data_IF_084444130867
#
_entry.id   IF_084444130867
#
_cell.length_a   1.000
_cell.length_b   1.000
_cell.length_c   1.000
_cell.angle_alpha   90.00
_cell.angle_beta   90.00
_cell.angle_gamma   90.00
#
_symmetry.space_group_name_H-M   'P 1'
#
loop_
_entity.id
_entity.type
_entity.pdbx_description
1 polymer ?
#
# COMPACT_ATOMS: atom_id res chain seq x y z
N UNK A 1 49.87 22.25 7.88
CA UNK A 1 47.75 21.60 7.71
C UNK A 1 47.91 20.30 8.18
N UNK A 2 46.87 20.79 9.01
CA UNK A 2 46.39 19.78 9.71
C UNK A 2 44.48 19.40 8.33
N UNK A 3 45.24 18.24 7.85
CA UNK A 3 44.30 17.34 7.21
C UNK A 3 43.33 16.67 8.03
N UNK A 4 41.67 17.31 8.08
CA UNK A 4 41.07 17.18 8.70
C UNK A 4 40.16 16.13 7.85
N UNK A 5 40.78 14.73 7.53
CA UNK A 5 40.37 13.69 7.07
C UNK A 5 38.55 13.48 8.16
N UNK A 6 37.90 14.36 7.70
CA UNK A 6 36.15 13.57 8.32
C UNK A 6 35.89 12.28 7.39
N UNK A 7 35.77 11.62 8.67
CA UNK A 7 35.51 9.94 7.41
C UNK A 7 33.80 10.71 6.76
N UNK A 8 34.11 9.98 6.00
CA UNK A 8 33.13 9.42 4.73
C UNK A 8 31.67 8.64 6.06
N UNK A 9 31.33 9.38 6.50
CA UNK A 9 30.01 8.83 7.41
C UNK A 9 28.76 8.85 6.22
N UNK A 10 28.67 7.14 6.08
CA UNK A 10 27.36 6.56 5.50
C UNK A 10 26.31 7.18 5.84
N UNK A 11 25.15 7.73 5.49
CA UNK A 11 24.23 7.92 5.74
C UNK A 11 22.96 7.31 5.49
N UNK A 12 22.47 6.68 6.21
CA UNK A 12 20.78 6.32 6.04
C UNK A 12 20.07 6.75 6.29
N UNK A 13 18.93 7.56 5.21
CA UNK A 13 18.34 8.61 5.41
C UNK A 13 16.53 7.85 6.02
N UNK A 14 16.04 8.68 6.60
CA UNK A 14 14.39 8.57 7.21
C UNK A 14 13.82 7.98 6.44
N UNK A 15 13.19 6.85 6.41
CA UNK A 15 12.20 6.25 5.70
C UNK A 15 11.49 5.31 6.70
N UNK A 16 10.19 4.54 6.14
CA UNK A 16 9.53 3.13 6.54
C UNK A 16 9.88 2.34 5.50
N UNK A 17 9.58 0.80 5.66
CA UNK A 17 9.62 0.05 4.52
C UNK A 17 8.50 0.07 3.74
N UNK A 18 8.61 -0.40 2.44
CA UNK A 18 7.75 -0.48 1.55
C UNK A 18 6.32 -1.41 1.86
N UNK A 19 5.11 -1.06 1.72
CA UNK A 19 4.15 -2.14 2.15
C UNK A 19 4.10 -1.92 3.87
N UNK A 20 4.75 -1.25 4.42
CA UNK A 20 5.05 -1.29 6.01
C UNK A 20 5.59 -3.10 6.39
N UNK A 21 6.35 -3.70 5.80
CA UNK A 21 7.16 -4.74 5.80
C UNK A 21 7.97 -4.13 7.35
N UNK A 22 7.90 -5.56 8.19
CA UNK A 22 9.32 -5.18 9.13
C UNK A 22 10.51 -5.69 8.40
N UNK A 23 11.47 -5.09 8.83
CA UNK A 23 13.12 -5.08 8.70
C UNK A 23 13.48 -5.77 9.71
N UNK A 24 14.66 -6.75 9.50
CA UNK A 24 15.75 -7.18 9.92
C UNK A 24 17.18 -6.86 9.68
N UNK A 25 17.84 -6.49 10.34
CA UNK A 25 19.11 -5.96 9.83
C UNK A 25 20.27 -6.39 10.82
N UNK A 26 21.17 -6.81 9.94
CA UNK A 26 22.61 -7.98 10.90
C UNK A 26 23.41 -7.36 10.69
N UNK A 27 24.78 -7.31 11.63
CA UNK A 27 26.05 -6.32 11.74
C UNK A 27 27.21 -7.12 11.42
N UNK A 28 27.65 -7.54 10.19
CA UNK A 28 28.31 -8.41 10.22
C UNK A 28 29.54 -8.00 10.75
N UNK A 29 30.52 -7.10 10.59
CA UNK A 29 31.63 -6.46 10.88
C UNK A 29 32.17 -5.02 10.97
N UNK A 30 32.70 -4.75 11.04
CA UNK A 30 33.44 -3.12 11.25
C UNK A 30 32.85 -2.22 12.43
N UNK A 31 33.10 -0.95 12.10
CA UNK A 31 32.73 0.28 12.83
C UNK A 31 30.99 0.28 13.21
N UNK A 32 30.91 0.18 14.26
CA UNK A 32 29.53 0.35 14.75
C UNK A 32 28.46 1.01 14.20
N UNK A 33 27.12 1.26 13.83
CA UNK A 33 25.51 1.93 13.03
C UNK A 33 25.44 2.57 14.51
N UNK A 34 25.09 3.91 14.29
CA UNK A 34 23.96 4.49 14.43
C UNK A 34 22.88 4.65 14.20
N UNK A 35 21.28 4.09 14.93
CA UNK A 35 19.75 4.37 14.44
C UNK A 35 19.64 4.97 15.15
N UNK A 36 18.40 5.75 14.40
CA UNK A 36 17.37 6.58 15.23
C UNK A 36 15.72 6.14 14.72
N UNK A 37 15.11 5.77 15.53
CA UNK A 37 13.34 5.39 15.54
C UNK A 37 12.69 5.87 15.93
N UNK A 38 11.45 6.22 14.94
CA UNK A 38 10.19 6.61 15.55
C UNK A 38 9.28 5.28 15.61
N UNK A 39 8.77 5.65 16.38
CA UNK A 39 7.09 4.18 16.54
C UNK A 39 6.37 4.69 15.48
N UNK A 40 5.91 3.40 15.09
CA UNK A 40 4.54 3.13 13.84
C UNK A 40 3.63 4.03 14.47
N UNK A 41 3.22 4.34 15.45
CA UNK A 41 2.18 5.04 16.21
C UNK A 41 2.35 6.93 15.89
N UNK A 42 3.62 6.63 15.91
CA UNK A 42 3.91 8.38 16.04
C UNK A 42 4.07 8.59 14.50
N UNK A 43 4.09 7.57 13.00
CA UNK A 43 4.12 7.95 11.74
C UNK A 43 2.98 9.39 11.73
N UNK A 44 2.05 9.37 11.36
CA UNK A 44 1.48 10.63 11.69
C UNK A 44 2.13 12.27 12.05
N UNK A 45 2.47 11.76 13.25
CA UNK A 45 2.74 13.03 13.87
C UNK A 45 3.96 13.53 13.23
N UNK A 46 4.91 12.72 12.96
CA UNK A 46 6.03 12.92 12.08
C UNK A 46 6.00 13.44 10.99
N UNK A 47 5.25 12.62 10.01
CA UNK A 47 4.94 13.53 8.87
C UNK A 47 4.22 14.87 9.06
N UNK A 48 2.90 15.15 9.41
CA UNK A 48 2.95 16.55 9.97
C UNK A 48 3.90 17.58 9.84
N UNK A 49 5.30 17.33 10.95
CA UNK A 49 5.77 18.13 11.09
C UNK A 49 6.46 18.06 9.98
N UNK A 50 7.10 16.68 8.95
CA UNK A 50 7.63 17.08 8.00
C UNK A 50 6.69 17.95 6.77
N UNK A 51 5.80 17.79 6.93
CA UNK A 51 4.53 18.63 5.55
C UNK A 51 4.91 20.03 6.45
N UNK A 52 4.38 20.39 7.88
CA UNK A 52 5.03 22.21 7.90
C UNK A 52 6.65 22.31 7.12
N UNK A 53 8.06 21.75 7.84
CA UNK A 53 9.02 22.23 7.14
C UNK A 53 9.28 22.32 5.86
N UNK A 54 8.16 21.31 5.09
CA UNK A 54 8.66 21.46 3.66
C UNK A 54 6.68 21.74 3.23
N UNK A 55 6.84 22.64 2.93
CA UNK A 55 4.51 23.04 2.47
C UNK A 55 5.31 23.46 1.18
N UNK A 56 6.18 24.10 0.96
CA UNK A 56 5.99 24.35 -0.18
C UNK A 56 6.54 23.37 -1.43
N UNK A 57 7.37 22.28 -1.06
CA UNK A 57 8.10 21.35 -1.98
C UNK A 57 6.91 20.41 -1.88
N UNK A 58 6.28 19.99 -0.87
CA UNK A 58 4.92 19.02 -0.93
C UNK A 58 4.16 19.23 -1.39
N UNK A 59 3.73 20.60 -1.76
CA UNK A 59 2.62 21.33 -3.17
C UNK A 59 3.22 21.10 -4.58
N UNK A 60 4.66 20.76 -4.80
CA UNK A 60 5.16 20.61 -6.04
C UNK A 60 5.18 19.31 -6.32
N UNK A 61 5.75 18.42 -5.33
CA UNK A 61 5.95 16.61 -5.43
C UNK A 61 4.47 16.05 -4.45
N UNK A 62 3.46 16.07 -4.58
CA UNK A 62 2.68 15.05 -3.59
C UNK A 62 3.29 13.94 -2.52
N UNK A 63 4.35 12.90 -3.72
CA UNK A 63 4.69 11.33 -3.67
C UNK A 63 6.20 11.86 -2.78
N UNK A 64 6.56 13.25 -2.79
CA UNK A 64 7.80 13.98 -1.78
C UNK A 64 7.91 13.24 -0.29
N UNK A 65 6.50 12.86 0.25
CA UNK A 65 7.32 12.43 1.67
C UNK A 65 7.59 10.76 1.60
N UNK A 66 6.87 9.74 1.05
CA UNK A 66 7.83 8.74 0.65
C UNK A 66 9.64 8.71 -0.19
N UNK A 67 9.87 9.72 -0.69
CA UNK A 67 10.80 10.04 -1.58
C UNK A 67 11.81 11.37 -0.79
N UNK A 68 11.50 11.66 0.39
CA UNK A 68 12.27 12.37 1.35
C UNK A 68 13.42 12.05 1.76
N UNK A 69 14.17 12.42 1.41
CA UNK A 69 15.41 12.70 1.85
C UNK A 69 15.87 13.29 3.05
N UNK A 70 15.18 13.46 3.95
CA UNK A 70 15.39 14.54 5.15
C UNK A 70 15.74 13.75 5.87
N UNK A 71 16.99 14.73 6.80
CA UNK A 71 17.75 14.46 8.36
C UNK A 71 17.45 15.72 8.60
N UNK A 72 16.12 15.68 9.62
CA UNK A 72 15.95 16.32 10.33
C UNK A 72 16.92 16.04 11.66
N UNK A 73 17.14 16.95 12.37
CA UNK A 73 17.85 16.94 13.44
C UNK A 73 17.13 16.07 14.70
N UNK A 74 17.41 14.97 15.24
CA UNK A 74 16.63 14.27 16.26
C UNK A 74 16.31 14.95 17.28
N UNK A 75 17.21 16.03 18.07
CA UNK A 75 16.79 17.29 18.77
C UNK A 75 15.91 17.83 18.41
N UNK A 76 15.61 18.53 16.87
CA UNK A 76 14.85 19.08 16.43
C UNK A 76 13.59 18.45 16.60
N UNK A 77 13.22 17.09 16.23
CA UNK A 77 12.12 16.50 16.52
C UNK A 77 11.59 16.26 17.67
N UNK A 78 12.45 15.89 19.24
CA UNK A 78 12.14 15.98 20.13
C UNK A 78 11.87 17.27 20.79
N UNK A 79 12.31 18.44 20.31
CA UNK A 79 11.91 19.73 20.90
C UNK A 79 10.38 20.07 20.15
N UNK A 80 9.91 19.38 18.77
CA UNK A 80 8.48 18.99 18.80
C UNK A 80 7.55 18.08 18.44
N UNK A 81 7.73 17.22 20.00
CA UNK A 81 7.58 16.36 20.95
C UNK A 81 7.09 15.37 19.89
N UNK A 82 7.83 14.90 19.36
CA UNK A 82 7.90 13.88 17.94
C UNK A 82 8.80 12.61 18.75
N UNK A 83 8.49 11.47 19.35
CA UNK A 83 9.22 10.39 20.07
C UNK A 83 10.29 9.98 19.10
N UNK A 84 11.70 10.16 19.31
CA UNK A 84 12.87 9.39 18.85
C UNK A 84 13.78 8.63 20.05
N UNK A 85 14.02 7.39 19.71
CA UNK A 85 14.85 6.54 20.21
C UNK A 85 16.08 6.02 19.29
N UNK A 86 17.19 6.22 19.87
CA UNK A 86 18.24 5.35 19.10
C UNK A 86 19.31 4.57 20.01
N UNK A 87 19.98 3.69 19.19
CA UNK A 87 20.25 2.53 19.64
C UNK A 87 21.72 2.58 18.78
N UNK A 88 23.21 2.02 19.34
CA UNK A 88 24.15 2.05 18.65
C UNK A 88 24.66 0.63 18.27
N UNK A 89 24.41 -0.11 17.33
CA UNK A 89 24.41 -1.41 16.84
C UNK A 89 26.13 -1.55 16.49
N UNK A 90 26.54 -3.00 17.43
CA UNK A 90 28.13 -3.37 17.34
C UNK A 90 27.54 -4.39 16.69
N UNK A 91 28.97 -5.15 16.00
CA UNK A 91 29.07 -6.25 15.14
C UNK A 91 28.15 -7.62 15.99
N UNK A 92 28.08 -8.53 15.65
CA UNK A 92 26.96 -9.29 16.21
C UNK A 92 25.35 -9.23 16.22
N UNK A 93 25.42 -7.78 16.51
CA UNK A 93 24.36 -7.35 17.07
C UNK A 93 22.86 -7.26 15.93
N UNK A 94 21.53 -7.82 15.81
CA UNK A 94 20.44 -7.13 14.89
C UNK A 94 19.62 -6.36 15.57
N UNK A 95 19.36 -5.76 14.57
CA UNK A 95 18.14 -4.24 14.73
C UNK A 95 17.25 -4.83 14.01
N UNK A 96 15.67 -4.76 14.51
CA UNK A 96 14.44 -5.05 14.02
C UNK A 96 13.83 -3.50 14.25
N UNK A 97 13.15 -3.33 12.53
CA UNK A 97 12.57 -2.30 12.85
C UNK A 97 10.81 -2.97 12.61
N UNK A 98 9.86 -2.24 12.73
CA UNK A 98 8.37 -2.75 12.85
C UNK A 98 7.35 -1.96 12.31
N UNK A 99 6.39 -1.99 11.54
CA UNK A 99 5.59 -1.93 10.52
C UNK A 99 5.14 -0.41 11.32
N UNK A 100 5.47 0.30 9.72
CA UNK A 100 5.24 1.87 9.73
C UNK A 100 6.27 2.87 10.55
N UNK A 101 7.04 2.27 11.35
CA UNK A 101 8.53 3.12 11.92
C UNK A 101 9.56 3.81 11.06
N UNK A 102 9.42 5.00 11.87
CA UNK A 102 10.18 5.43 10.41
C UNK A 102 11.82 5.39 11.36
N UNK A 103 12.53 4.78 10.41
CA UNK A 103 14.03 5.13 11.07
C UNK A 103 15.34 5.41 10.04
N UNK A 104 15.96 6.16 10.64
CA UNK A 104 17.68 6.21 9.71
C UNK A 104 18.58 5.88 10.49
N UNK A 105 19.55 6.74 10.42
CA UNK A 105 20.92 6.49 10.79
C UNK A 105 22.55 6.95 9.92
N UNK A 106 23.62 6.66 10.69
CA UNK A 106 24.46 6.75 10.00
C UNK A 106 26.02 5.28 10.52
N UNK A 107 27.15 5.32 9.97
CA UNK A 107 28.15 4.37 10.10
C UNK A 107 29.31 5.20 10.90
N UNK A 108 29.20 4.78 11.98
CA UNK A 108 30.92 5.44 12.92
C UNK A 108 32.41 5.31 11.85
N UNK A 109 32.37 4.11 10.90
CA UNK A 109 33.35 3.64 10.19
C UNK A 109 33.19 2.82 9.14
N UNK A 110 34.12 2.17 8.39
CA UNK A 110 33.94 0.55 7.41
C UNK A 110 33.18 -0.29 8.17
N UNK A 111 32.18 -0.49 8.07
CA UNK A 111 31.34 -1.48 8.47
C UNK A 111 30.43 -2.23 7.32
N UNK A 112 30.18 -3.68 7.76
CA UNK A 112 29.27 -4.67 7.03
C UNK A 112 27.66 -4.87 7.40
N UNK A 113 26.55 -5.03 6.98
CA UNK A 113 25.78 -5.32 7.48
C UNK A 113 24.58 -5.83 6.28
N UNK A 114 23.97 -6.61 6.45
CA UNK A 114 22.81 -7.63 5.71
C UNK A 114 21.12 -7.10 6.17
N UNK A 115 20.07 -6.36 5.28
CA UNK A 115 19.11 -6.46 5.59
C UNK A 115 18.37 -7.27 5.10
N UNK A 116 16.82 -7.77 5.60
CA UNK A 116 15.59 -8.15 4.50
C UNK A 116 14.66 -7.95 5.31
N UNK A 117 13.40 -7.53 4.55
CA UNK A 117 12.18 -7.08 4.71
C UNK A 117 11.59 -8.36 4.82
N UNK A 118 10.68 -8.88 5.87
CA UNK A 118 9.74 -9.75 6.29
C UNK A 118 8.24 -9.42 6.69
N UNK A 119 7.60 -10.71 7.02
CA UNK A 119 6.04 -9.76 7.12
C UNK A 119 5.62 -11.28 8.30
N UNK A 120 5.16 -10.65 9.51
CA UNK A 120 4.42 -11.68 10.53
C UNK A 120 2.88 -11.38 9.71
N UNK A 121 2.06 -12.45 10.74
CA UNK A 121 0.80 -12.81 10.80
C UNK A 121 0.34 -11.42 10.50
N UNK A 122 0.29 -10.47 11.97
CA UNK A 122 -0.30 -9.36 12.29
C UNK A 122 0.38 -8.15 11.27
N UNK A 123 1.15 -8.40 10.26
CA UNK A 123 1.54 -7.63 9.12
C UNK A 123 0.40 -7.39 8.65
N UNK A 124 -0.37 -8.31 8.00
CA UNK A 124 -1.38 -8.01 7.17
C UNK A 124 -2.45 -6.95 7.32
N UNK A 125 -3.07 -6.21 8.67
CA UNK A 125 -3.82 -5.09 9.28
C UNK A 125 -2.13 -3.99 8.50
N UNK A 126 -1.19 -3.87 8.86
CA UNK A 126 -0.66 -2.96 8.39
C UNK A 126 -0.63 -2.83 7.10
N UNK A 127 -0.43 -3.81 5.91
CA UNK A 127 0.05 -3.85 4.47
C UNK A 127 -1.52 -3.01 3.92
N UNK A 128 -2.60 -3.46 4.45
CA UNK A 128 -3.56 -2.98 4.16
C UNK A 128 -3.77 -1.44 4.49
N UNK A 129 -3.01 -0.56 5.70
CA UNK A 129 -2.79 0.36 5.77
C UNK A 129 -2.12 0.81 4.89
N UNK A 130 -1.35 0.79 4.28
CA UNK A 130 -0.21 1.03 3.81
C UNK A 130 -1.25 0.71 2.03
N UNK A 131 -1.67 0.05 1.68
CA UNK A 131 -2.11 -0.11 0.01
C UNK A 131 -3.47 0.83 0.24
N UNK A 132 -4.16 1.61 1.21
CA UNK A 132 -4.84 2.37 1.13
C UNK A 132 -4.48 3.65 0.76
N UNK A 133 -3.16 3.53 1.88
CA UNK A 133 -2.16 5.30 1.93
C UNK A 133 -1.65 5.16 0.29
N UNK A 134 -1.08 4.19 -0.27
CA UNK A 134 -1.28 4.27 -1.75
C UNK A 134 -2.06 4.60 -2.60
N UNK A 135 -3.50 3.95 -2.60
CA UNK A 135 -4.68 4.37 -3.30
C UNK A 135 -4.47 5.88 -3.22
N UNK A 136 -4.38 6.47 -1.83
CA UNK A 136 -4.54 7.65 -1.87
C UNK A 136 -3.82 9.14 -2.79
N UNK A 137 -2.40 7.99 -2.80
CA UNK A 137 -1.03 8.84 -3.23
C UNK A 137 -1.22 8.91 -4.47
N UNK A 138 -2.01 8.02 -5.24
CA UNK A 138 -1.48 7.75 -6.71
C UNK A 138 -0.23 6.94 -6.60
N UNK A 139 0.51 6.12 -5.30
CA UNK A 139 1.35 5.33 -5.85
C UNK A 139 1.23 3.87 -6.17
N UNK A 140 1.96 3.31 -7.12
CA UNK A 140 1.90 1.60 -7.13
C UNK A 140 2.50 1.41 -6.33
N UNK A 141 2.16 0.13 -5.44
CA UNK A 141 2.76 -0.60 -4.14
C UNK A 141 3.32 -1.56 -4.90
N UNK A 142 4.08 -1.59 -4.06
CA UNK A 142 5.29 -2.94 -4.74
C UNK A 142 4.81 -4.47 -4.68
N UNK A 143 3.78 -5.10 -3.98
CA UNK A 143 2.88 -6.01 -3.98
C UNK A 143 1.30 -5.84 -3.53
N UNK A 144 0.95 -6.29 -4.56
CA UNK A 144 -0.49 -6.33 -5.01
C UNK A 144 -1.19 -7.19 -3.68
N UNK A 145 -1.70 -6.64 -2.74
CA UNK A 145 -2.21 -7.08 -0.99
C UNK A 145 -3.57 -8.08 -1.53
N UNK A 146 -4.39 -7.55 -2.36
CA UNK A 146 -5.32 -8.76 -2.45
C UNK A 146 -5.06 -9.98 -3.58
N UNK A 147 -4.07 -10.04 -4.46
CA UNK A 147 -3.38 -10.79 -4.96
C UNK A 147 -2.86 -12.05 -3.99
N UNK A 148 -1.76 -11.17 -2.75
CA UNK A 148 -1.36 -12.00 -2.12
C UNK A 148 -1.99 -12.57 -1.30
N UNK A 149 -3.08 -11.98 -0.35
CA UNK A 149 -3.86 -12.43 0.14
C UNK A 149 -4.83 -13.78 -0.10
N UNK A 150 -5.36 -13.94 -1.77
CA UNK A 150 -5.82 -14.87 -1.86
C UNK A 150 -4.88 -16.02 -2.71
N UNK A 151 -3.53 -15.75 -2.94
CA UNK A 151 -2.50 -16.76 -2.52
C UNK A 151 -2.04 -17.67 -1.68
N UNK A 152 -2.51 -16.41 -0.30
CA UNK A 152 -2.17 -17.22 0.71
C UNK A 152 -3.51 -18.42 1.20
N UNK A 153 -4.67 -18.12 0.73
CA UNK A 153 -6.17 -18.87 0.84
C UNK A 153 -5.55 -19.67 -0.21
N UNK A 154 -5.19 -19.93 -1.09
CA UNK A 154 -5.04 -20.75 -2.14
C UNK A 154 -3.74 -22.48 -1.47
N UNK A 155 -3.01 -21.87 -0.30
CA UNK A 155 -2.20 -22.71 -0.14
C UNK A 155 -2.20 -22.90 1.46
N UNK A 156 -3.17 -22.47 2.25
CA UNK A 156 -3.57 -21.96 3.15
C UNK A 156 -3.73 -23.56 3.86
N UNK A 157 -4.10 -24.72 2.82
CA UNK A 157 -3.43 -26.20 3.32
C UNK A 157 -2.58 -27.06 3.34
N UNK A 158 -1.42 -26.22 3.56
CA UNK A 158 -0.08 -27.08 3.48
C UNK A 158 0.54 -27.29 4.73
N UNK A 159 -0.08 -27.03 6.29
CA UNK A 159 0.28 -27.32 6.87
C UNK A 159 1.75 -26.44 7.93
N UNK A 160 1.40 -25.27 7.05
CA UNK A 160 2.71 -24.17 8.17
C UNK A 160 2.02 -23.00 8.58
N UNK A 161 0.64 -22.65 8.73
CA UNK A 161 -0.16 -21.56 9.10
C UNK A 161 -0.56 -21.84 10.62
N UNK A 162 -0.80 -21.25 11.37
CA UNK A 162 -0.92 -20.99 12.96
C UNK A 162 -2.89 -20.54 12.86
N UNK A 163 -3.34 -20.83 13.90
CA UNK A 163 -4.58 -20.11 13.84
C UNK A 163 -5.11 -19.28 14.60
N UNK A 164 -4.31 -18.06 14.84
CA UNK A 164 -4.02 -17.14 14.17
C UNK A 164 -3.93 -16.36 13.16
N UNK A 165 -2.85 -16.56 12.59
CA UNK A 165 -2.46 -16.44 11.02
C UNK A 165 -3.78 -16.71 10.14
N UNK A 166 -4.11 -17.62 10.36
CA UNK A 166 -5.35 -18.37 9.76
C UNK A 166 -6.40 -16.90 9.75
N UNK A 167 -7.03 -16.84 10.84
CA UNK A 167 -8.25 -15.79 11.18
C UNK A 167 -7.88 -14.44 10.53
N UNK A 168 -6.62 -14.19 10.79
CA UNK A 168 -6.20 -12.19 10.53
C UNK A 168 -6.55 -12.80 9.12
N UNK A 169 -5.62 -13.79 8.01
CA UNK A 169 -5.79 -14.16 7.11
C UNK A 169 -7.70 -13.83 6.12
N UNK A 170 -8.22 -14.80 7.01
CA UNK A 170 -9.75 -15.03 6.73
C UNK A 170 -10.61 -13.36 6.67
N UNK A 171 -10.39 -12.82 8.03
CA UNK A 171 -10.69 -11.38 8.25
C UNK A 171 -10.59 -10.61 7.24
N UNK A 172 -9.32 -10.09 6.53
CA UNK A 172 -9.18 -9.79 5.40
C UNK A 172 -9.54 -10.24 4.63
N UNK A 173 -9.63 -11.73 3.72
CA UNK A 173 -10.48 -11.90 2.62
C UNK A 173 -11.65 -11.35 2.40
N UNK A 174 -11.97 -11.99 4.08
CA UNK A 174 -13.78 -11.43 4.20
C UNK A 174 -14.43 -9.86 3.69
N UNK A 175 -13.04 -9.53 4.33
CA UNK A 175 -13.35 -7.71 3.85
C UNK A 175 -13.09 -7.46 2.47
N UNK A 176 -12.03 -8.14 1.84
CA UNK A 176 -12.01 -7.69 0.62
C UNK A 176 -13.29 -8.06 -0.49
N UNK A 177 -13.49 -9.48 -0.52
CA UNK A 177 -14.78 -9.84 -1.07
C UNK A 177 -16.18 -9.09 -1.06
N UNK A 178 -16.37 -8.70 0.33
CA UNK A 178 -17.49 -7.81 1.27
C UNK A 178 -17.80 -6.57 0.15
N UNK A 179 -16.28 -5.84 0.11
CA UNK A 179 -15.82 -4.81 -0.39
C UNK A 179 -16.27 -4.62 -1.60
N UNK A 180 -15.71 -5.70 -2.43
CA UNK A 180 -15.89 -5.78 -4.38
C UNK A 180 -17.01 -6.08 -4.58
N UNK A 181 -18.06 -6.72 -3.64
CA UNK A 181 -19.35 -7.49 -4.22
C UNK A 181 -20.25 -6.34 -4.07
N UNK A 182 -20.25 -5.31 -2.85
CA UNK A 182 -20.78 -3.61 -2.40
C UNK A 182 -20.39 -3.38 -4.14
N UNK A 183 -19.25 -2.68 -4.13
CA UNK A 183 -18.57 -2.03 -5.15
C UNK A 183 -19.15 -2.70 -6.31
N UNK A 184 -19.27 -3.86 -6.90
CA UNK A 184 -19.71 -4.23 -8.10
C UNK A 184 -21.15 -3.66 -8.08
N UNK A 185 -22.33 -4.00 -7.25
CA UNK A 185 -23.69 -3.68 -6.74
C UNK A 185 -23.82 -2.26 -7.25
N UNK A 186 -22.98 -1.40 -6.57
CA UNK A 186 -23.03 0.12 -6.81
C UNK A 186 -22.63 0.60 -8.54
N UNK A 187 -21.68 -0.23 -9.16
CA UNK A 187 -21.09 -0.09 -10.29
C UNK A 187 -22.46 -0.42 -11.01
N UNK A 188 -22.77 -1.46 -10.86
CA UNK A 188 -24.24 -2.01 -11.80
C UNK A 188 -25.42 -1.02 -11.65
N UNK A 189 -25.68 -0.82 -10.62
CA UNK A 189 -26.76 0.26 -10.32
C UNK A 189 -26.73 2.00 -10.89
N UNK A 190 -25.15 1.90 -10.58
CA UNK A 190 -24.81 3.14 -11.74
C UNK A 190 -24.77 3.02 -13.39
N UNK A 191 -25.06 1.98 -13.68
CA UNK A 191 -25.67 1.90 -15.30
C UNK A 191 -24.13 1.20 -16.20
N UNK A 192 -23.14 0.88 -15.68
CA UNK A 192 -21.92 -0.11 -15.76
C UNK A 192 -22.64 -1.19 -16.37
N UNK A 193 -22.20 -1.76 -17.49
CA UNK A 193 -22.44 -2.90 -18.32
C UNK A 193 -22.19 -4.30 -17.63
N UNK A 194 -22.67 -5.02 -17.49
CA UNK A 194 -22.18 -6.76 -17.44
C UNK A 194 -21.50 -7.42 -18.95
N UNK A 195 -20.68 -7.97 -18.97
CA UNK A 195 -20.04 -8.54 -19.99
C UNK A 195 -19.68 -9.71 -19.91
N UNK A 196 -19.99 -10.68 -18.26
CA UNK A 196 -19.20 -11.37 -18.19
C UNK A 196 -19.45 -12.85 -19.12
N UNK A 197 -20.72 -12.66 -19.55
CA UNK A 197 -20.93 -13.37 -20.45
C UNK A 197 -20.29 -13.30 -22.21
N UNK A 198 -19.61 -12.48 -22.48
CA UNK A 198 -19.39 -11.99 -23.05
C UNK A 198 -18.03 -12.13 -23.56
N UNK A 199 -17.13 -11.73 -22.65
CA UNK A 199 -15.39 -11.76 -22.20
C UNK A 199 -15.23 -12.54 -20.74
N UNK A 200 -14.32 -13.58 -21.05
CA UNK A 200 -13.58 -14.29 -19.71
C UNK A 200 -12.21 -13.40 -20.04
N UNK A 201 -12.25 -12.96 -18.76
CA UNK A 201 -10.67 -12.50 -19.10
C UNK A 201 -9.67 -13.62 -18.30
N UNK A 202 -8.43 -13.70 -18.69
CA UNK A 202 -7.42 -14.70 -18.04
C UNK A 202 -7.55 -14.78 -16.50
N UNK A 203 -8.01 -16.21 -16.08
CA UNK A 203 -7.54 -16.38 -14.46
C UNK A 203 -6.68 -15.85 -13.76
N UNK A 204 -7.08 -15.20 -12.65
CA UNK A 204 -5.91 -15.97 -11.50
C UNK A 204 -4.69 -16.78 -11.39
N UNK A 205 -3.67 -16.25 -11.64
CA UNK A 205 -2.75 -17.40 -11.22
C UNK A 205 -2.30 -17.16 -9.80
N UNK A 206 -3.37 -18.02 -8.84
CA UNK A 206 -2.81 -17.91 -7.23
C UNK A 206 -1.64 -19.15 -6.83
N UNK A 207 -1.88 -19.90 -7.74
CA UNK A 207 -1.18 -20.92 -7.32
C UNK A 207 0.43 -21.33 -7.38
N UNK A 208 1.17 -19.79 -7.93
CA UNK A 208 2.36 -19.85 -8.14
C UNK A 208 3.04 -17.97 -8.37
N UNK A 209 3.67 -17.63 -7.35
CA UNK A 209 4.53 -16.45 -7.03
C UNK A 209 5.98 -16.54 -8.08
N UNK A 210 5.42 -15.78 -9.29
CA UNK A 210 6.86 -15.83 -9.78
C UNK A 210 6.65 -14.57 -11.24
N UNK A 211 7.69 -14.20 -11.74
CA UNK A 211 7.77 -13.22 -12.56
C UNK A 211 6.92 -13.35 -13.64
N UNK A 212 6.70 -14.36 -14.46
CA UNK A 212 5.77 -14.90 -15.23
C UNK A 212 4.29 -14.48 -14.89
N UNK A 213 3.96 -14.91 -13.41
CA UNK A 213 2.65 -14.61 -13.19
C UNK A 213 2.09 -13.52 -12.48
N UNK A 214 3.02 -12.51 -12.68
CA UNK A 214 2.93 -11.33 -11.78
C UNK A 214 2.84 -10.03 -13.46
N UNK A 215 3.42 -10.59 -14.09
CA UNK A 215 3.34 -9.58 -16.06
C UNK A 215 1.83 -9.16 -15.89
N UNK A 216 1.05 -10.50 -15.84
CA UNK A 216 -0.26 -9.83 -16.58
C UNK A 216 -1.04 -8.75 -15.28
N UNK A 217 -0.51 -9.02 -13.71
CA UNK A 217 -1.15 -7.65 -13.06
C UNK A 217 -0.55 -6.25 -12.91
N UNK A 218 0.71 -6.55 -13.69
CA UNK A 218 1.09 -5.08 -14.03
C UNK A 218 0.64 -4.18 -15.03
N UNK A 219 -0.37 -4.88 -15.73
CA UNK A 219 -0.96 -4.37 -16.53
C UNK A 219 -2.77 -3.92 -16.06
N UNK A 220 -2.91 -4.29 -14.91
CA UNK A 220 -4.16 -4.23 -14.51
C UNK A 220 -4.35 -3.12 -13.72
N UNK A 221 -3.61 -1.67 -14.01
CA UNK A 221 -3.52 -0.84 -12.99
C UNK A 221 -4.19 -0.08 -13.28
N UNK A 222 -5.42 0.19 -12.13
CA UNK A 222 -6.24 1.65 -11.69
C UNK A 222 -5.31 3.37 -12.44
N UNK A 223 -6.11 3.65 -13.81
CA UNK A 223 -4.94 4.98 -13.83
C UNK A 223 -5.45 6.25 -12.84
N UNK A 224 -6.63 6.12 -12.13
CA UNK A 224 -6.55 7.20 -11.49
C UNK A 224 -5.62 6.74 -9.87
N UNK A 225 -5.71 5.78 -9.23
CA UNK A 225 -5.49 5.34 -7.98
C UNK A 225 -3.94 4.90 -7.92
N UNK A 226 -3.26 4.56 -8.64
CA UNK A 226 -2.24 3.44 -9.20
C UNK A 226 -2.42 2.49 -8.57
N UNK A 227 -3.29 1.55 -8.35
CA UNK A 227 -4.12 -0.06 -7.47
C UNK A 227 -4.24 -1.26 -8.24
N UNK A 228 -3.82 -2.27 -8.20
CA UNK A 228 -3.16 -3.32 -8.93
C UNK A 228 -4.80 -3.82 -8.90
N UNK A 229 -5.72 -4.22 -9.76
CA UNK A 229 -6.81 -4.47 -9.61
C UNK A 229 -7.01 -6.42 -9.55
N UNK A 230 -7.13 -6.69 -9.04
CA UNK A 230 -7.34 -7.93 -8.88
C UNK A 230 -8.51 -8.83 -8.79
N UNK A 231 -9.50 -8.41 -8.18
CA UNK A 231 -10.85 -9.22 -8.56
C UNK A 231 -11.78 -8.69 -9.53
N UNK A 232 -11.42 -7.22 -9.72
CA UNK A 232 -12.61 -6.54 -10.48
C UNK A 232 -11.51 -5.03 -10.99
N UNK A 233 -12.44 -4.84 -12.47
CA UNK A 233 -11.87 -3.51 -12.74
C UNK A 233 -13.06 -2.94 -13.87
N UNK A 234 -13.53 -1.69 -14.10
CA UNK A 234 -14.11 -0.97 -14.96
C UNK A 234 -12.94 -0.45 -15.83
N UNK A 235 -14.02 -1.28 -17.25
CA UNK A 235 -13.15 -0.63 -18.77
C UNK A 235 -14.24 0.16 -19.65
N UNK A 236 -14.00 0.88 -20.25
CA UNK A 236 -14.84 1.76 -21.45
C UNK A 236 -14.57 1.36 -23.09
N UNK A 237 -15.17 1.49 -23.63
CA UNK A 237 -15.63 1.22 -24.81
C UNK A 237 -14.43 2.31 -25.52
N UNK A 238 -14.19 3.62 -24.85
CA UNK A 238 -13.44 4.64 -25.30
C UNK A 238 -12.23 4.62 -25.34
N UNK A 239 -11.21 3.38 -24.47
CA UNK A 239 -10.20 3.27 -24.68
C UNK A 239 -10.44 1.87 -24.20
N UNK A 240 -8.96 1.04 -25.31
CA UNK A 240 -8.65 -0.09 -25.24
C UNK A 240 -7.56 -0.52 -23.86
N UNK A 241 -7.07 0.37 -23.09
CA UNK A 241 -6.14 -0.19 -22.36
C UNK A 241 -6.17 0.19 -21.25
N UNK A 242 -7.15 1.52 -21.16
CA UNK A 242 -7.21 2.13 -19.57
C UNK A 242 -8.51 1.36 -19.06
N UNK A 243 -7.90 1.06 -17.32
CA UNK A 243 -9.34 0.83 -16.39
C UNK A 243 -8.84 1.25 -15.45
N UNK A 244 -9.91 1.47 -14.47
CA UNK A 244 -10.56 2.05 -13.27
C UNK A 244 -10.60 0.78 -11.73
N UNK A 245 -10.37 0.76 -10.67
CA UNK A 245 -10.90 0.01 -10.15
C UNK A 245 -12.38 0.67 -9.31
N UNK A 246 -13.01 -0.27 -9.14
CA UNK A 246 -14.34 0.31 -8.57
C UNK A 246 -14.65 1.35 -7.37
N UNK A 247 -13.86 2.17 -7.04
CA UNK A 247 -14.04 2.87 -6.12
C UNK A 247 -13.62 4.33 -7.11
N UNK A 248 -13.28 4.14 -8.27
CA UNK A 248 -12.82 5.23 -9.18
C UNK A 248 -13.19 5.00 -10.33
N UNK A 249 -14.94 4.58 -10.61
CA UNK A 249 -15.40 4.00 -11.65
C UNK A 249 -16.21 6.10 -12.28
N UNK A 250 -15.98 6.98 -11.27
CA UNK A 250 -16.47 8.08 -11.70
C UNK A 250 -15.39 8.79 -12.61
N UNK A 251 -14.25 8.14 -12.20
CA UNK A 251 -12.85 8.83 -12.77
C UNK A 251 -12.14 8.76 -13.63
N UNK A 252 -12.67 7.19 -15.05
CA UNK A 252 -12.27 6.54 -15.69
C UNK A 252 -12.02 7.41 -16.97
N UNK A 253 -13.47 8.60 -17.14
CA UNK A 253 -13.61 9.08 -18.46
C UNK A 253 -14.68 10.00 -18.64
N UNK A 254 -15.04 10.88 -19.34
CA UNK A 254 -16.50 11.70 -19.80
C UNK A 254 -17.44 10.85 -20.29
N UNK A 255 -17.71 9.51 -20.57
CA UNK A 255 -18.25 8.76 -21.19
C UNK A 255 -19.50 8.42 -20.66
N UNK A 256 -20.44 7.91 -20.65
CA UNK A 256 -22.00 7.84 -19.58
C UNK A 256 -21.62 6.30 -19.05
N UNK A 257 -21.58 5.68 -18.07
CA UNK A 257 -21.79 4.42 -17.61
C UNK A 257 -22.04 3.52 -18.67
N UNK A 258 -23.18 3.79 -19.23
CA UNK A 258 -23.67 2.73 -20.47
C UNK A 258 -22.43 2.32 -21.57
N UNK A 259 -22.03 2.95 -21.85
CA UNK A 259 -20.14 3.07 -22.15
C UNK A 259 -19.42 2.17 -21.72
N UNK A 260 -19.45 2.09 -20.01
CA UNK A 260 -18.69 1.49 -19.59
C UNK A 260 -18.90 -0.11 -19.13
N UNK A 261 -18.40 -0.75 -18.71
CA UNK A 261 -17.85 -2.43 -18.39
C UNK A 261 -17.35 -2.68 -17.74
N UNK A 262 -17.92 -3.95 -16.44
CA UNK A 262 -17.23 -4.74 -15.36
C UNK A 262 -15.93 -5.59 -16.29
N UNK A 263 -15.27 -5.16 -16.10
CA UNK A 263 -13.53 -6.51 -16.04
C UNK A 263 -14.19 -7.32 -14.63
N UNK A 264 -14.26 -8.72 -14.60
CA UNK A 264 -14.15 -9.57 -13.47
C UNK A 264 -13.60 -10.68 -14.10
N UNK A 265 -12.21 -11.35 -13.14
CA UNK A 265 -11.41 -11.91 -13.03
C UNK A 265 -11.64 -13.12 -12.22
N UNK A 266 -12.38 -12.79 -10.92
CA UNK A 266 -13.45 -13.89 -10.14
C UNK A 266 -14.73 -13.60 -10.36
N UNK A 267 -15.36 -14.50 -10.43
CA UNK A 267 -16.70 -14.19 -10.57
C UNK A 267 -17.46 -14.06 -9.96
N UNK A 268 -18.81 -13.18 -9.37
CA UNK A 268 -19.54 -12.93 -8.56
C UNK A 268 -20.27 -14.54 -7.90
N UNK A 269 -20.07 -15.40 -8.09
CA UNK A 269 -20.84 -16.78 -7.88
C UNK A 269 -19.44 -17.22 -6.86
N UNK A 270 -18.66 -17.32 -7.21
CA UNK A 270 -16.87 -17.79 -6.60
C UNK A 270 -16.79 -16.74 -5.45
N UNK A 271 -16.99 -15.60 -5.17
CA UNK A 271 -17.10 -14.53 -4.38
C UNK A 271 -17.74 -14.86 -3.59
N UNK A 272 -19.09 -15.23 -3.97
CA UNK A 272 -20.43 -15.26 -2.89
C UNK A 272 -20.22 -16.73 -1.85
N UNK A 273 -19.82 -17.57 -2.91
CA UNK A 273 -19.30 -19.25 -2.65
C UNK A 273 -17.71 -19.42 -0.85
N UNK A 274 -16.65 -18.32 -1.72
CA UNK A 274 -15.62 -18.20 -0.73
C UNK A 274 -16.66 -16.69 0.36
N UNK A 275 -17.36 -15.89 0.33
CA UNK A 275 -17.92 -15.75 1.76
C UNK A 275 -18.41 -16.44 2.47
N UNK A 276 -19.27 -17.05 2.03
CA UNK A 276 -19.56 -18.16 2.52
C UNK A 276 -18.97 -19.17 3.41
N UNK A 277 -17.90 -19.36 2.97
CA UNK A 277 -17.26 -20.29 3.81
C UNK A 277 -16.16 -19.80 4.84
N UNK A 278 -16.13 -18.53 4.25
CA UNK A 278 -15.53 -17.63 5.51
C UNK A 278 -16.60 -17.53 6.67
N UNK A 279 -17.66 -17.14 6.19
CA UNK A 279 -18.73 -17.09 7.14
C UNK A 279 -19.31 -17.88 7.82
N UNK A 280 -18.98 -19.33 7.77
CA UNK A 280 -18.62 -20.76 8.43
C UNK A 280 -17.55 -20.58 9.40
N UNK A 281 -16.14 -20.32 8.90
CA UNK A 281 -14.94 -20.39 9.18
C UNK A 281 -14.70 -20.01 10.71
N UNK A 282 -14.99 -18.00 10.21
CA UNK A 282 -15.24 -17.62 11.90
C UNK A 282 -16.33 -17.12 12.16
N UNK A 283 -17.52 -17.70 11.76
CA UNK A 283 -18.43 -17.65 12.87
C UNK A 283 -19.12 -16.47 12.06
N UNK A 284 -20.34 -15.31 12.73
CA UNK A 284 -20.68 -14.24 12.24
C UNK A 284 -19.83 -13.29 12.79
N UNK A 285 -20.31 -12.45 11.93
CA UNK A 285 -19.61 -10.64 12.33
C UNK A 285 -19.88 -10.50 13.74
N UNK A 286 -19.00 -10.01 14.62
CA UNK A 286 -19.31 -9.91 15.90
C UNK A 286 -20.14 -8.54 15.14
N UNK A 287 -21.07 -8.42 16.26
CA UNK A 287 -22.29 -6.72 16.35
C UNK A 287 -21.26 -5.48 16.67
N UNK A 288 -21.17 -4.87 15.77
CA UNK A 288 -20.68 -3.72 16.05
C UNK A 288 -20.38 -3.01 16.80
N UNK A 289 -19.47 -3.39 18.18
CA UNK A 289 -19.11 -2.67 19.07
C UNK A 289 -18.10 -2.02 18.40
N UNK A 290 -18.60 -0.59 18.31
CA UNK A 290 -17.65 0.63 17.64
C UNK A 290 -16.46 0.62 18.64
N UNK A 291 -15.68 -0.58 18.08
CA UNK A 291 -14.17 -0.29 18.63
C UNK A 291 -13.70 -1.35 17.58
N UNK A 292 -12.83 -0.76 16.66
CA UNK A 292 -11.63 -1.16 15.73
C UNK A 292 -11.07 -2.34 16.94
N UNK A 293 -11.10 -3.18 16.25
CA UNK A 293 -10.21 -4.06 16.73
C UNK A 293 -9.07 -3.79 17.31
N UNK A 294 -8.49 -3.91 18.49
CA UNK A 294 -7.31 -3.22 19.07
C UNK A 294 -5.97 -4.03 18.47
N UNK A 295 -5.15 -3.84 17.65
CA UNK A 295 -4.16 -4.60 17.46
C UNK A 295 -3.29 -4.93 18.41
N UNK A 296 -3.34 -5.98 19.00
CA UNK A 296 -2.34 -6.20 19.96
C UNK A 296 -0.97 -5.73 19.88
N UNK A 297 -1.14 -5.03 20.78
CA UNK A 297 0.76 -4.04 20.76
C UNK A 297 0.23 -2.44 20.44
N UNK A 298 -0.62 -2.26 19.78
CA UNK A 298 -0.50 -1.38 19.07
C UNK A 298 -0.92 -0.47 20.45
N UNK A 299 -0.41 0.91 20.49
CA UNK A 299 -1.21 2.61 20.73
C UNK A 299 -2.17 2.81 19.97
N UNK A 300 -3.22 3.30 20.37
CA UNK A 300 -3.99 4.15 19.25
C UNK A 300 -3.20 4.31 18.47
N UNK A 301 -4.42 3.94 17.59
CA UNK A 301 -3.99 4.80 15.83
C UNK A 301 -4.98 6.45 16.53
N UNK A 302 -4.17 7.25 15.74
CA UNK A 302 -4.95 8.63 16.59
C UNK A 302 -6.18 8.47 15.49
N UNK A 303 -7.25 8.76 16.97
CA UNK A 303 -8.72 8.91 15.86
C UNK A 303 -8.96 9.42 14.39
N UNK A 304 -9.24 8.63 13.51
CA UNK A 304 -9.60 9.19 12.34
C UNK A 304 -10.54 10.06 12.56
N UNK A 305 -10.05 11.08 12.75
CA UNK A 305 -10.40 12.37 12.45
C UNK A 305 -10.39 13.06 11.00
N UNK A 306 -11.64 11.86 10.53
CA UNK A 306 -12.43 12.42 9.02
C UNK A 306 -11.26 11.36 7.84
N UNK A 307 -12.68 10.31 7.69
CA UNK A 307 -12.42 10.72 6.49
C UNK A 307 -13.16 12.14 5.69
N UNK A 308 -11.92 12.48 5.07
CA UNK A 308 -11.90 13.52 4.18
C UNK A 308 -13.11 12.69 3.28
N UNK A 309 -14.52 13.57 3.20
CA UNK A 309 -15.58 13.05 2.06
C UNK A 309 -14.51 13.29 0.65
N UNK A 310 -15.01 12.11 -0.33
CA UNK A 310 -14.12 12.15 -1.48
C UNK A 310 -14.86 14.09 -1.99
N UNK A 311 -13.19 14.27 -2.25
CA UNK A 311 -13.27 15.81 -3.15
C UNK A 311 -14.43 16.02 -3.60
N UNK A 312 -14.87 17.07 -3.50
CA UNK A 312 -16.18 17.92 -3.57
C UNK A 312 -16.10 17.90 -5.06
N UNK A 313 -17.85 17.68 -5.96
CA UNK A 313 -17.55 17.54 -7.45
C UNK A 313 -16.44 18.63 -8.25
N UNK A 314 -16.29 20.10 -7.86
CA UNK A 314 -15.56 21.15 -7.79
C UNK A 314 -14.10 21.10 -7.63
N UNK A 315 -14.02 19.98 -6.85
CA UNK A 315 -12.28 19.86 -6.43
C UNK A 315 -12.21 18.43 -7.46
N UNK A 316 -12.95 17.73 -7.95
CA UNK A 316 -13.14 16.84 -8.87
C UNK A 316 -12.83 17.09 -10.01
N UNK A 317 -13.55 18.24 -10.42
CA UNK A 317 -13.67 19.38 -11.75
C UNK A 317 -11.83 20.03 -11.73
N UNK A 318 -11.67 20.29 -11.00
CA UNK A 318 -10.34 21.07 -10.93
C UNK A 318 -8.98 20.19 -11.20
N UNK A 319 -8.88 19.23 -10.48
CA UNK A 319 -8.12 18.03 -10.38
C UNK A 319 -8.07 17.20 -11.92
N UNK A 320 -9.28 17.01 -12.35
CA UNK A 320 -9.27 16.53 -13.73
C UNK A 320 -8.96 17.85 -15.29
N UNK A 321 -9.38 19.09 -14.92
CA UNK A 321 -8.83 19.86 -15.51
C UNK A 321 -6.88 19.93 -15.43
N UNK A 322 -6.89 19.56 -14.32
CA UNK A 322 -5.08 19.49 -14.32
C UNK A 322 -4.79 18.34 -14.82
N UNK A 323 -5.50 17.50 -15.05
CA UNK A 323 -4.57 16.67 -16.31
C UNK A 323 -5.10 16.69 -17.32
N UNK A 324 -5.91 17.60 -18.01
CA UNK A 324 -6.11 18.10 -19.14
C UNK A 324 -4.94 19.12 -19.82
N UNK A 325 -3.12 18.84 -19.67
CA UNK A 325 -2.65 19.22 -20.72
C UNK A 325 -2.43 18.86 -21.96
N UNK A 326 -2.51 19.19 -22.85
CA UNK A 326 -2.18 18.38 -23.85
C UNK A 326 -1.26 18.33 -24.39
N UNK A 327 -1.44 16.68 -24.45
CA UNK A 327 -0.33 15.79 -24.70
C UNK A 327 0.18 16.43 -26.35
N UNK A 328 1.28 17.10 -26.13
CA UNK A 328 2.21 17.52 -27.70
C UNK A 328 2.03 15.89 -29.10
N UNK A 329 1.80 16.17 -29.96
CA UNK A 329 1.19 15.20 -30.79
C UNK A 329 2.98 14.50 -31.53
N UNK A 330 3.45 13.70 -31.25
CA UNK A 330 4.36 12.53 -31.59
C UNK A 330 5.59 12.02 -31.06
N UNK A 331 4.43 10.63 -31.69
CA UNK A 331 5.35 9.52 -32.05
C UNK A 331 4.76 8.07 -32.14
N UNK A 332 4.37 8.37 -33.72
CA UNK A 332 3.95 6.61 -33.91
C UNK A 332 4.95 5.57 -33.94
N UNK A 333 4.62 4.69 -32.69
CA UNK A 333 5.29 3.33 -33.20
C UNK A 333 4.74 2.45 -33.75
N UNK A 334 5.06 1.86 -34.55
CA UNK A 334 3.92 0.78 -35.66
C UNK A 334 3.51 -0.65 -34.58
N UNK A 335 3.13 -1.32 -35.14
CA UNK A 335 1.99 -2.43 -34.70
C UNK A 335 3.41 -3.47 -34.42
N UNK A 336 2.89 -4.30 -32.91
CA UNK A 336 3.39 -5.38 -32.80
C UNK A 336 1.81 -5.87 -31.85
#
# INVERSE_FOLDING_TARGET
>A
MKTSTRPRESVARRHNEDNYFESINYHHTGAPKQWYGIPGSEAARFEDVVRRFHKQRLLEVPDLLHRINLQISPAKLAALEVPIHRICQNPGEFVVTFPQAFHGGFSYGFNCGEAVNFATPDWVQHARVANERYRRSGRLAVISHDRLMFTLRANEGRDTIDGQARTILREELRRLVVEDLKLRDAAYASGVRDISKLCTPPANKTDVINIAATTYDDKRICIACQHTCFLSAVGCECSKKDIVCLRHVAYSCQCPNSMKYMIEWESRDALEALLKELDAELGPLPKKRGRDLPIPGGAQVAEDRGLDPPPSLEEQARMASALATPRLPGTTAGPL
#
